data_IF_689727108055
#
_entry.id   IF_689727108055
#
_cell.length_a   1.000
_cell.length_b   1.000
_cell.length_c   1.000
_cell.angle_alpha   90.00
_cell.angle_beta   90.00
_cell.angle_gamma   90.00
#
_symmetry.space_group_name_H-M   'P 1'
#
loop_
_entity.id
_entity.type
_entity.pdbx_description
1 polymer ?
#
# COMPACT_ATOMS: atom_id res chain seq x y z
N UNK A 1 16.52 -84.63 42.89
CA UNK A 1 16.50 -83.22 43.30
C UNK A 1 17.33 -82.14 43.01
N UNK A 2 16.30 -81.39 42.04
CA UNK A 2 16.90 -80.42 41.43
C UNK A 2 16.81 -78.91 42.00
N UNK A 3 17.13 -78.60 42.28
CA UNK A 3 17.26 -77.03 42.82
C UNK A 3 16.86 -75.99 41.42
N UNK A 4 16.07 -75.35 41.37
CA UNK A 4 15.54 -74.14 40.15
C UNK A 4 15.91 -72.70 40.70
N UNK A 5 16.62 -72.27 40.36
CA UNK A 5 17.16 -70.72 40.77
C UNK A 5 16.07 -69.93 39.40
N UNK A 6 15.42 -69.06 40.39
CA UNK A 6 14.38 -67.87 39.87
C UNK A 6 15.66 -66.48 39.49
N UNK A 7 15.86 -66.65 38.38
CA UNK A 7 16.28 -64.96 37.88
C UNK A 7 15.27 -64.42 37.99
N UNK A 8 15.62 -62.88 39.00
CA UNK A 8 15.02 -61.55 38.75
C UNK A 8 15.53 -60.77 37.57
N UNK A 9 15.11 -60.50 36.45
CA UNK A 9 14.76 -59.85 35.50
C UNK A 9 14.27 -58.02 36.44
N UNK A 10 15.56 -57.21 35.76
CA UNK A 10 15.39 -56.13 36.39
C UNK A 10 14.49 -55.48 35.03
N UNK A 11 13.56 -54.60 35.06
CA UNK A 11 12.88 -53.77 34.52
C UNK A 11 13.32 -52.25 34.77
N UNK A 12 14.11 -51.90 33.84
CA UNK A 12 14.65 -50.27 33.75
C UNK A 12 13.41 -49.32 33.07
N UNK A 13 13.19 -48.93 34.16
CA UNK A 13 12.35 -47.92 33.77
C UNK A 13 12.74 -46.81 32.76
N UNK A 14 12.99 -46.03 31.72
CA UNK A 14 12.73 -44.91 31.01
C UNK A 14 12.36 -43.72 31.45
N UNK A 15 12.86 -42.74 31.70
CA UNK A 15 12.21 -41.45 31.99
C UNK A 15 11.93 -40.82 30.41
N UNK A 16 11.34 -40.81 29.82
CA UNK A 16 10.94 -39.85 28.55
C UNK A 16 10.64 -38.42 29.07
N UNK A 17 11.63 -37.85 29.08
CA UNK A 17 11.65 -36.26 29.47
C UNK A 17 10.86 -35.89 28.15
N UNK A 18 9.52 -35.21 28.38
CA UNK A 18 8.85 -34.37 27.62
C UNK A 18 9.81 -32.94 27.45
N UNK A 19 10.00 -32.60 26.42
CA UNK A 19 10.47 -31.24 26.09
C UNK A 19 9.31 -30.84 25.63
N UNK A 20 8.58 -30.07 26.36
CA UNK A 20 7.61 -28.79 26.45
C UNK A 20 8.38 -27.85 25.40
N UNK A 21 8.50 -27.60 24.22
CA UNK A 21 8.83 -26.52 23.46
C UNK A 21 7.45 -25.34 23.89
N UNK A 22 8.07 -24.66 24.70
CA UNK A 22 6.87 -23.28 24.87
C UNK A 22 6.87 -22.48 23.59
N UNK A 23 5.91 -22.29 22.76
CA UNK A 23 5.82 -21.50 22.00
C UNK A 23 5.60 -20.27 22.84
N UNK A 24 7.11 -19.61 22.43
CA UNK A 24 6.60 -17.94 23.18
C UNK A 24 6.24 -17.50 21.93
N UNK A 25 4.97 -16.95 22.08
CA UNK A 25 4.21 -16.06 20.99
C UNK A 25 4.49 -14.80 21.55
N UNK A 26 5.59 -14.07 21.29
CA UNK A 26 5.92 -12.44 21.06
C UNK A 26 4.45 -12.16 20.72
N UNK A 27 3.76 -11.37 21.33
CA UNK A 27 2.54 -10.79 20.89
C UNK A 27 3.34 -9.50 20.45
N UNK A 28 3.21 -9.08 19.15
CA UNK A 28 3.87 -8.14 17.96
C UNK A 28 2.82 -7.50 18.57
N UNK A 29 3.77 -5.97 18.57
CA UNK A 29 2.87 -4.72 18.96
C UNK A 29 2.70 -4.04 17.69
N UNK A 30 1.57 -3.57 17.38
CA UNK A 30 1.38 -2.73 15.97
C UNK A 30 1.42 -1.52 16.11
N UNK A 31 2.73 -1.45 14.92
CA UNK A 31 3.79 0.13 14.62
C UNK A 31 2.36 1.10 14.44
N UNK A 32 2.85 2.00 15.06
CA UNK A 32 1.70 3.16 14.44
C UNK A 32 2.24 4.27 13.67
N UNK A 33 2.28 4.82 13.53
CA UNK A 33 2.82 6.20 12.56
C UNK A 33 1.47 7.30 12.91
N UNK A 34 2.31 8.20 13.50
CA UNK A 34 1.02 9.77 13.45
C UNK A 34 1.73 11.01 13.04
N UNK A 35 2.87 10.43 12.60
CA UNK A 35 3.57 12.04 11.94
C UNK A 35 3.84 11.46 10.27
N UNK A 36 3.66 13.00 9.51
CA UNK A 36 4.53 12.81 8.00
C UNK A 36 5.75 12.14 7.95
N UNK A 37 5.43 11.41 7.50
CA UNK A 37 6.82 10.78 7.09
C UNK A 37 7.18 9.08 6.19
N UNK A 38 7.87 8.64 5.44
CA UNK A 38 8.04 7.68 5.29
C UNK A 38 9.03 6.41 5.96
N UNK A 39 8.85 5.13 5.40
CA UNK A 39 9.29 3.70 6.28
C UNK A 39 9.13 2.48 5.86
N UNK A 40 9.93 1.48 6.27
CA UNK A 40 9.02 0.03 6.39
C UNK A 40 8.42 -0.93 7.27
N UNK A 41 7.63 -1.37 6.68
CA UNK A 41 6.85 -2.86 8.02
C UNK A 41 6.90 -3.51 7.32
N UNK A 42 7.04 -4.70 7.89
CA UNK A 42 7.08 -6.18 7.01
C UNK A 42 7.42 -6.51 5.77
N UNK A 43 8.41 -5.93 5.44
CA UNK A 43 8.67 -5.91 3.68
C UNK A 43 8.03 -5.14 3.01
N UNK A 44 7.01 -4.11 3.23
CA UNK A 44 6.72 -3.05 2.49
C UNK A 44 7.29 -1.43 2.74
N UNK A 45 7.34 -0.54 1.56
CA UNK A 45 7.58 0.78 2.03
C UNK A 45 6.12 1.13 2.20
N UNK A 46 6.01 2.30 2.72
CA UNK A 46 5.01 3.10 3.57
C UNK A 46 5.43 4.79 3.48
N UNK A 47 4.00 5.31 3.20
CA UNK A 47 4.15 7.10 3.50
C UNK A 47 2.97 7.36 3.74
N UNK A 48 3.11 7.94 4.46
CA UNK A 48 1.78 8.93 5.21
C UNK A 48 2.61 10.36 5.07
N UNK A 49 1.61 10.97 4.11
CA UNK A 49 1.50 12.65 4.32
C UNK A 49 0.18 13.20 5.05
N UNK A 50 0.25 14.48 5.27
CA UNK A 50 -0.86 15.20 5.59
C UNK A 50 -0.47 16.91 5.66
N UNK A 51 -0.95 17.85 5.23
CA UNK A 51 -1.07 18.91 4.99
C UNK A 51 -1.56 19.70 6.22
N UNK A 52 -2.40 19.33 6.67
CA UNK A 52 -2.95 19.87 8.35
C UNK A 52 -4.59 18.91 9.14
N UNK A 53 -4.59 18.66 9.65
CA UNK A 53 -5.73 17.72 10.55
C UNK A 53 -4.79 16.66 11.02
N UNK A 54 -5.48 15.42 11.05
CA UNK A 54 -4.70 14.58 11.67
C UNK A 54 -4.92 12.68 10.83
N UNK A 55 -3.94 12.26 10.87
CA UNK A 55 -3.73 11.18 10.54
C UNK A 55 -3.21 10.08 11.65
N UNK A 56 -3.44 8.78 11.26
CA UNK A 56 -2.96 7.60 12.07
C UNK A 56 -2.92 6.36 11.19
N UNK A 57 -1.93 5.90 10.69
CA UNK A 57 -1.65 4.73 10.08
C UNK A 57 -0.99 3.76 10.89
N UNK A 58 -1.68 2.21 11.05
CA UNK A 58 -1.48 1.13 11.60
C UNK A 58 -1.12 0.22 10.47
N UNK A 59 0.05 -0.68 11.24
CA UNK A 59 -0.10 -2.17 11.16
C UNK A 59 -0.23 -3.06 11.47
N UNK A 60 -1.48 -3.43 11.37
CA UNK A 60 -2.08 -4.94 11.51
C UNK A 60 -0.94 -6.20 11.40
N UNK A 61 -0.01 -6.66 12.67
CA UNK A 61 0.84 -7.58 12.99
C UNK A 61 0.05 -8.72 12.06
N UNK A 62 -0.12 -9.04 10.76
CA UNK A 62 -0.87 -10.16 10.78
C UNK A 62 0.24 -10.79 9.47
N UNK A 63 0.96 -11.71 9.65
CA UNK A 63 2.58 -12.54 8.80
C UNK A 63 1.62 -12.89 7.51
N UNK A 64 0.22 -13.34 7.56
CA UNK A 64 -0.11 -13.62 6.38
C UNK A 64 -0.72 -12.98 5.42
N UNK A 65 -0.75 -11.60 5.56
CA UNK A 65 -0.77 -10.25 4.78
C UNK A 65 0.08 -9.03 4.94
N UNK A 66 1.78 -9.33 4.63
CA UNK A 66 2.30 -8.30 5.40
C UNK A 66 2.23 -7.00 4.42
N UNK A 67 1.47 -6.88 3.16
CA UNK A 67 1.19 -5.34 2.56
C UNK A 67 -0.17 -5.07 3.18
N UNK A 68 -1.03 -5.38 4.02
CA UNK A 68 -1.87 -4.68 5.14
C UNK A 68 -1.30 -3.68 5.80
N UNK A 69 -2.55 -2.46 5.96
CA UNK A 69 -2.09 -0.86 6.24
C UNK A 69 -3.73 -0.63 6.68
N UNK A 70 -3.93 -0.08 7.73
CA UNK A 70 -5.14 0.82 8.02
C UNK A 70 -4.93 2.27 8.54
N UNK A 71 -5.28 3.11 8.01
CA UNK A 71 -5.22 4.74 8.23
C UNK A 71 -6.85 5.29 8.74
N UNK A 72 -6.69 5.81 9.31
CA UNK A 72 -8.13 6.70 9.64
C UNK A 72 -7.61 8.08 10.04
N UNK A 73 -8.19 9.12 9.55
CA UNK A 73 -7.97 10.52 9.59
C UNK A 73 -9.45 11.51 9.98
N UNK A 74 -9.06 12.77 10.53
CA UNK A 74 -9.77 13.72 10.75
C UNK A 74 -9.68 14.96 9.91
N UNK A 75 -10.65 15.73 9.42
CA UNK A 75 -10.42 16.82 9.47
C UNK A 75 -9.60 17.29 8.41
N UNK A 76 -8.91 16.53 7.48
CA UNK A 76 -7.50 16.61 7.01
C UNK A 76 -7.93 17.89 6.02
N UNK A 77 -6.54 18.91 5.93
CA UNK A 77 -6.67 19.47 4.49
C UNK A 77 -5.90 18.79 2.96
N UNK A 78 -5.41 17.84 3.24
CA UNK A 78 -5.03 16.92 2.39
C UNK A 78 -4.21 15.97 3.31
N UNK A 79 -4.42 14.77 2.71
CA UNK A 79 -3.63 13.62 3.33
C UNK A 79 -3.45 12.04 2.38
N UNK A 80 -2.27 12.35 1.77
CA UNK A 80 -1.84 10.96 1.31
C UNK A 80 -1.31 10.01 1.46
N UNK A 81 -2.02 8.27 2.00
CA UNK A 81 -1.01 7.47 2.59
C UNK A 81 -1.27 6.03 2.04
N UNK A 82 -0.10 5.15 2.53
CA UNK A 82 -0.40 3.90 1.90
C UNK A 82 0.70 3.06 2.00
N UNK A 83 0.69 1.58 1.62
CA UNK A 83 1.49 0.66 1.91
C UNK A 83 2.14 0.39 0.23
N UNK A 84 3.36 0.06 -0.23
CA UNK A 84 3.66 -0.44 -1.33
C UNK A 84 5.44 -0.75 -1.49
N UNK A 85 6.01 -0.38 -2.64
CA UNK A 85 7.48 -0.59 -2.38
C UNK A 85 8.14 0.66 -2.66
N UNK A 86 9.69 0.76 -2.10
CA UNK A 86 10.64 1.92 -2.12
C UNK A 86 10.79 2.69 -4.02
N UNK A 87 10.62 1.40 -4.50
CA UNK A 87 10.73 1.69 -5.92
C UNK A 87 9.59 0.97 -6.93
N UNK A 88 9.15 1.85 -7.60
CA UNK A 88 8.00 2.12 -8.48
C UNK A 88 8.65 1.04 -9.52
N UNK A 89 7.90 0.66 -10.89
CA UNK A 89 8.15 0.24 -12.05
C UNK A 89 6.73 -0.54 -12.77
N UNK A 90 7.56 -1.11 -13.74
CA UNK A 90 6.22 -1.77 -15.21
C UNK A 90 6.55 -3.20 -13.77
N UNK A 91 4.90 -3.59 -12.80
CA UNK A 91 4.48 -4.90 -12.35
C UNK A 91 3.15 -4.92 -12.30
N UNK A 92 2.61 -6.01 -11.60
CA UNK A 92 1.41 -6.42 -11.60
C UNK A 92 1.24 -5.83 -9.88
N UNK A 93 0.25 -5.07 -9.56
CA UNK A 93 0.17 -4.57 -8.21
C UNK A 93 -1.12 -5.18 -7.92
N UNK A 94 -1.20 -6.27 -7.28
CA UNK A 94 -2.32 -6.94 -6.55
C UNK A 94 -2.73 -5.90 -5.35
N UNK A 95 -4.26 -5.74 -5.10
CA UNK A 95 -4.90 -4.96 -3.91
C UNK A 95 -6.15 -5.36 -3.32
N UNK A 96 -6.51 -5.48 -2.39
CA UNK A 96 -8.13 -5.59 -1.97
C UNK A 96 -8.15 -4.07 -0.70
N UNK A 97 -9.16 -3.49 -0.92
CA UNK A 97 -9.85 -2.91 0.00
C UNK A 97 -10.55 -3.30 0.82
N UNK A 98 -10.35 -3.66 2.07
CA UNK A 98 -11.59 -4.36 2.95
C UNK A 98 -12.68 -3.71 3.46
N UNK A 99 -12.23 -2.01 3.51
CA UNK A 99 -13.34 -1.11 4.02
C UNK A 99 -12.51 0.07 3.66
N UNK A 100 -13.24 1.40 3.47
CA UNK A 100 -12.75 2.74 3.36
C UNK A 100 -13.99 3.96 3.43
N UNK A 101 -14.18 4.96 4.02
CA UNK A 101 -15.06 5.78 4.23
C UNK A 101 -14.28 6.99 4.00
N UNK A 102 -15.44 8.02 3.73
CA UNK A 102 -14.26 9.66 3.44
C UNK A 102 -13.28 10.08 3.05
N UNK A 103 -13.10 9.22 2.11
CA UNK A 103 -11.98 8.94 1.12
C UNK A 103 -12.68 9.63 -0.37
N UNK A 104 -11.36 10.72 -1.06
CA UNK A 104 -11.74 10.92 -2.39
C UNK A 104 -10.99 10.16 -3.91
N UNK A 105 -10.13 9.45 -3.49
CA UNK A 105 -9.95 8.48 -4.14
C UNK A 105 -8.45 7.44 -3.39
N UNK A 106 -8.79 6.03 -4.20
CA UNK A 106 -7.42 5.15 -4.01
C UNK A 106 -6.89 4.85 -5.48
N UNK A 107 -5.72 4.21 -5.36
CA UNK A 107 -4.87 5.24 -6.41
C UNK A 107 -3.58 4.64 -6.20
N UNK A 108 -3.45 3.31 -6.88
CA UNK A 108 -1.69 2.83 -7.64
C UNK A 108 -1.36 4.55 -8.18
N UNK A 109 -0.47 4.80 -6.78
CA UNK A 109 0.48 6.20 -6.67
C UNK A 109 1.72 6.34 -6.68
N UNK A 110 2.51 6.94 -6.68
CA UNK A 110 3.96 6.99 -6.73
C UNK A 110 4.43 8.63 -7.22
N UNK A 111 5.87 8.73 -7.50
CA UNK A 111 6.43 9.73 -8.12
C UNK A 111 7.43 8.69 -9.14
N UNK A 112 8.40 9.74 -10.02
CA UNK A 112 9.54 10.23 -10.66
C UNK A 112 10.13 11.19 -9.98
N UNK A 113 11.96 10.59 -10.71
CA UNK A 113 13.25 12.27 -10.47
C UNK A 113 13.86 11.90 -11.74
N UNK A 114 13.68 13.51 -12.29
CA UNK A 114 14.15 13.66 -13.82
C UNK A 114 13.60 12.50 -14.33
N UNK A 115 12.10 13.41 -15.11
CA UNK A 115 11.57 14.50 -14.52
C UNK A 115 10.97 14.18 -12.97
N UNK A 116 10.56 15.35 -12.48
CA UNK A 116 10.01 15.02 -11.53
C UNK A 116 8.74 15.09 -11.95
N UNK A 117 7.27 13.53 -11.39
CA UNK A 117 6.30 13.47 -11.86
C UNK A 117 5.51 12.66 -10.92
N UNK A 118 4.68 13.71 -10.24
CA UNK A 118 3.51 12.38 -9.56
C UNK A 118 2.28 12.02 -9.91
N UNK A 119 2.42 10.68 -10.32
CA UNK A 119 0.99 10.06 -10.91
C UNK A 119 0.25 9.28 -10.37
N UNK A 120 -1.02 8.34 -10.81
CA UNK A 120 -1.99 8.41 -10.32
C UNK A 120 -2.91 7.07 -10.88
N UNK A 121 -2.72 6.02 -10.64
CA UNK A 121 -3.73 5.32 -11.27
C UNK A 121 -5.07 5.27 -10.26
N UNK A 122 -5.75 5.83 -10.90
CA UNK A 122 -7.17 5.65 -9.81
C UNK A 122 -8.26 4.47 -10.14
N UNK A 123 -8.20 3.56 -8.64
CA UNK A 123 -9.03 2.30 -8.66
C UNK A 123 -10.67 2.86 -8.77
N UNK A 124 -10.93 3.56 -7.08
CA UNK A 124 -11.32 3.56 -6.32
C UNK A 124 -12.09 5.46 -6.14
N UNK A 125 -13.17 5.46 -6.12
CA UNK A 125 -13.79 7.19 -6.40
C UNK A 125 -13.19 8.09 -7.43
N UNK A 126 -13.13 9.24 -7.29
CA UNK A 126 -13.03 10.59 -8.19
C UNK A 126 -11.76 11.10 -8.02
N UNK A 127 -11.01 10.63 -9.00
CA UNK A 127 -9.34 12.19 -8.93
C UNK A 127 -10.22 13.35 -9.47
N UNK A 128 -9.68 14.73 -8.65
CA UNK A 128 -9.74 16.03 -9.86
C UNK A 128 -9.51 16.50 -10.46
N UNK A 129 -10.35 16.41 -11.51
CA UNK A 129 -9.49 16.68 -12.86
C UNK A 129 -9.91 18.02 -13.71
N UNK A 130 -10.39 19.06 -12.55
CA UNK A 130 -11.17 20.27 -13.55
C UNK A 130 -9.89 20.83 -14.00
N UNK A 131 -8.82 21.20 -13.66
CA UNK A 131 -8.10 22.05 -14.24
C UNK A 131 -6.62 20.83 -15.29
N UNK A 132 -7.14 20.00 -15.19
CA UNK A 132 -6.19 18.94 -16.23
C UNK A 132 -6.80 18.93 -17.33
N UNK A 133 -5.62 18.70 -18.41
CA UNK A 133 -5.75 18.45 -19.74
C UNK A 133 -6.22 16.64 -19.71
N UNK A 134 -7.08 16.91 -20.79
CA UNK A 134 -7.69 15.57 -21.17
C UNK A 134 -6.71 14.98 -22.32
N UNK A 135 -5.97 13.77 -22.22
CA UNK A 135 -4.94 13.55 -23.26
C UNK A 135 -5.19 12.53 -23.88
N UNK A 136 -6.00 11.37 -23.21
CA UNK A 136 -6.88 10.25 -24.47
C UNK A 136 -7.14 8.95 -23.21
N UNK A 137 -7.48 7.97 -23.64
CA UNK A 137 -7.75 7.00 -22.65
C UNK A 137 -6.77 5.79 -22.67
N UNK A 138 -6.78 5.01 -22.00
CA UNK A 138 -6.23 3.66 -21.80
C UNK A 138 -6.94 2.35 -21.58
N UNK A 139 -6.90 1.51 -21.95
CA UNK A 139 -7.65 0.05 -21.92
C UNK A 139 -6.48 -0.98 -20.81
N UNK A 140 -6.84 -1.05 -19.87
CA UNK A 140 -5.92 -2.39 -19.00
C UNK A 140 -6.72 -2.79 -18.01
N UNK A 141 -6.53 -3.98 -17.92
CA UNK A 141 -7.04 -5.10 -16.27
C UNK A 141 -8.80 -4.88 -16.56
N UNK A 142 -8.72 -4.92 -18.38
CA UNK A 142 -10.44 -5.38 -18.68
C UNK A 142 -11.52 -3.83 -18.00
N UNK A 143 -10.72 -2.40 -17.81
CA UNK A 143 -10.90 -1.23 -17.54
C UNK A 143 -10.59 -0.15 -18.71
N UNK A 144 -11.27 0.94 -18.85
CA UNK A 144 -10.74 1.72 -19.28
C UNK A 144 -10.88 2.61 -18.69
N UNK A 145 -9.70 3.62 -18.64
CA UNK A 145 -8.94 4.72 -18.05
C UNK A 145 -9.05 6.12 -19.00
N UNK A 146 -9.66 7.25 -18.28
CA UNK A 146 -9.52 8.65 -19.31
C UNK A 146 -7.94 8.65 -18.46
N UNK A 147 -7.14 9.67 -19.01
CA UNK A 147 -5.66 10.05 -19.16
C UNK A 147 -5.71 11.65 -19.60
N UNK A 148 -5.52 11.77 -17.98
CA UNK A 148 -4.98 13.59 -17.96
C UNK A 148 -3.81 14.03 -17.50
N UNK A 149 -3.29 14.99 -17.34
CA UNK A 149 -2.12 15.80 -17.69
C UNK A 149 -2.32 17.21 -16.74
N UNK A 150 -1.86 17.76 -15.67
CA UNK A 150 -1.38 18.71 -15.05
C UNK A 150 -0.36 19.09 -14.08
N UNK A 151 -0.25 20.45 -14.09
CA UNK A 151 1.14 20.98 -13.99
C UNK A 151 0.42 21.38 -12.62
N UNK A 152 1.66 21.42 -11.40
CA UNK A 152 1.05 21.56 -10.00
C UNK A 152 2.51 22.38 -10.03
N UNK A 153 2.30 23.54 -9.56
CA UNK A 153 2.85 24.77 -9.19
C UNK A 153 3.25 25.08 -7.72
N UNK A 154 4.80 24.94 -7.32
CA UNK A 154 4.91 25.28 -6.00
C UNK A 154 4.38 24.54 -5.19
N UNK A 155 4.28 23.22 -5.57
CA UNK A 155 3.26 22.27 -4.48
C UNK A 155 4.45 21.43 -3.52
N UNK A 156 4.27 21.39 -2.39
CA UNK A 156 4.58 19.63 -1.91
C UNK A 156 5.24 18.99 -2.66
N UNK A 157 6.20 18.48 -2.55
CA UNK A 157 6.61 16.77 -3.38
C UNK A 157 7.59 16.19 -2.90
N UNK A 158 8.26 14.92 -3.11
CA UNK A 158 9.37 13.89 -2.57
C UNK A 158 10.37 14.80 -2.49
N UNK A 159 11.05 15.96 -3.48
CA UNK A 159 11.69 16.78 -3.06
C UNK A 159 11.23 17.92 -2.54
N UNK A 160 10.94 18.48 -1.51
CA UNK A 160 10.09 19.42 -0.90
C UNK A 160 9.23 20.31 -1.92
N UNK A 161 9.38 21.35 -1.86
CA UNK A 161 8.64 22.60 -2.90
C UNK A 161 8.72 22.45 -3.70
N UNK A 162 8.26 22.39 -4.93
CA UNK A 162 8.74 21.86 -6.71
C UNK A 162 6.96 22.66 -7.62
N UNK A 163 7.95 22.57 -8.47
CA UNK A 163 7.15 22.20 -9.77
C UNK A 163 6.81 20.98 -10.24
N UNK A 164 5.98 20.85 -10.69
CA UNK A 164 5.93 18.96 -11.17
C UNK A 164 4.72 19.16 -12.34
N UNK A 165 4.99 17.78 -12.88
CA UNK A 165 3.58 17.12 -13.92
C UNK A 165 2.99 15.92 -12.96
N UNK A 166 1.42 16.24 -13.26
CA UNK A 166 0.56 15.28 -12.73
C UNK A 166 0.47 14.22 -13.58
N UNK A 167 0.58 13.16 -13.76
CA UNK A 167 -0.03 12.21 -14.82
C UNK A 167 -1.11 11.09 -13.90
N UNK A 168 -2.39 11.57 -14.93
CA UNK A 168 -3.32 11.08 -13.86
C UNK A 168 -4.66 9.92 -14.99
N UNK A 169 -4.48 8.68 -14.58
CA UNK A 169 -5.47 7.82 -14.84
C UNK A 169 -6.45 7.15 -14.77
N UNK A 170 -7.78 7.50 -14.58
CA UNK A 170 -8.80 7.98 -13.90
C UNK A 170 -9.63 6.87 -14.66
N UNK A 171 -10.18 5.75 -13.47
CA UNK A 171 -11.56 5.05 -13.82
C UNK A 171 -12.33 4.92 -12.88
N UNK A 172 -12.08 5.04 -11.73
CA UNK A 172 -12.93 4.93 -9.98
C UNK A 172 -13.97 3.92 -9.69
N UNK A 173 -13.96 2.75 -10.31
CA UNK A 173 -15.18 1.69 -10.31
C UNK A 173 -14.93 0.84 -9.82
N UNK A 174 -13.70 0.53 -8.95
CA UNK A 174 -13.20 -0.84 -8.58
C UNK A 174 -13.87 -0.94 -7.19
N UNK A 175 -14.78 -2.11 -6.70
CA UNK A 175 -15.20 -2.54 -5.99
C UNK A 175 -14.58 -2.52 -4.18
N UNK A 176 -14.94 -2.40 -3.41
CA UNK A 176 -14.57 -2.46 -1.68
C UNK A 176 -14.89 -3.93 -1.51
N UNK A 177 -13.80 -4.87 -0.85
CA UNK A 177 -14.11 -5.96 -0.59
C UNK A 177 -13.57 -7.44 -1.71
N UNK A 178 -13.24 -6.95 -2.33
CA UNK A 178 -12.66 -7.23 -3.84
C UNK A 178 -11.47 -7.49 -3.57
N UNK A 179 -10.65 -8.38 -4.38
CA UNK A 179 -9.08 -8.54 -4.88
C UNK A 179 -9.17 -7.95 -6.55
N UNK A 180 -8.45 -6.81 -7.10
CA UNK A 180 -7.86 -6.10 -8.02
C UNK A 180 -6.59 -6.86 -8.27
N UNK A 181 -6.36 -5.75 -9.68
CA UNK A 181 -5.18 -6.34 -9.97
C UNK A 181 -5.21 -4.95 -11.19
N UNK A 182 -3.79 -4.36 -10.65
CA UNK A 182 -3.11 -2.80 -12.18
C UNK A 182 -1.78 -3.68 -12.46
N UNK A 183 -2.07 -3.33 -14.06
CA UNK A 183 -0.65 -3.50 -14.79
C UNK A 183 0.04 -1.89 -15.20
N UNK A 184 0.95 -1.83 -14.43
CA UNK A 184 1.34 -0.39 -14.62
C UNK A 184 1.96 -0.35 -15.35
N UNK A 185 2.38 -0.92 -15.88
CA UNK A 185 3.18 -1.34 -17.10
C UNK A 185 2.15 -0.99 -18.12
N UNK A 186 0.85 -0.84 -18.25
CA UNK A 186 0.05 -0.47 -19.49
C UNK A 186 -0.08 1.00 -19.67
N UNK A 187 -0.31 1.79 -18.28
CA UNK A 187 -0.23 3.03 -17.88
C UNK A 187 0.84 3.67 -18.14
N UNK A 188 1.91 3.17 -17.89
CA UNK A 188 2.85 4.06 -18.36
C UNK A 188 3.85 3.94 -19.42
N UNK A 189 3.47 2.71 -20.61
CA UNK A 189 3.33 3.00 -21.94
C UNK A 189 2.76 3.66 -22.70
N UNK A 190 1.23 3.95 -22.42
CA UNK A 190 0.33 4.51 -22.67
C UNK A 190 0.72 6.10 -22.42
N UNK A 191 1.09 6.57 -21.53
CA UNK A 191 1.51 7.93 -21.10
C UNK A 191 2.51 8.31 -21.86
N UNK A 192 3.85 7.37 -22.11
CA UNK A 192 4.91 7.90 -23.11
C UNK A 192 4.28 7.90 -24.20
N UNK A 193 3.51 7.04 -24.95
CA UNK A 193 3.61 7.27 -26.11
C UNK A 193 2.43 8.89 -26.59
N UNK A 194 2.08 9.15 -25.37
CA UNK A 194 1.32 10.37 -25.50
C UNK A 194 2.29 11.70 -25.38
N UNK A 195 3.86 11.57 -24.83
CA UNK A 195 4.87 12.39 -24.84
C UNK A 195 4.60 12.93 -23.03
N UNK A 196 4.12 12.06 -22.64
CA UNK A 196 4.00 12.22 -21.05
C UNK A 196 4.91 11.69 -20.45
N UNK A 197 6.08 11.77 -19.95
CA UNK A 197 7.16 11.53 -20.05
C UNK A 197 7.74 11.12 -18.81
N UNK A 198 7.87 9.69 -17.93
CA UNK A 198 8.37 9.45 -16.70
C UNK A 198 10.01 9.60 -16.88
N UNK A 199 9.98 9.89 -15.56
CA UNK A 199 11.71 9.78 -14.94
C UNK A 199 12.03 8.55 -14.12
N UNK A 200 13.14 8.54 -13.43
CA UNK A 200 13.40 7.37 -12.52
C UNK A 200 12.47 7.09 -11.74
N UNK A 201 11.96 5.94 -11.39
CA UNK A 201 10.76 5.62 -10.84
C UNK A 201 11.59 5.48 -9.23
N UNK A 202 10.97 6.64 -8.26
CA UNK A 202 11.00 6.26 -7.05
C UNK A 202 10.22 5.60 -6.34
N UNK A 203 9.23 5.67 -5.28
CA UNK A 203 8.68 4.87 -4.45
C UNK A 203 6.99 4.82 -5.44
N UNK A 204 6.29 3.54 -5.23
CA UNK A 204 5.06 3.17 -5.30
C UNK A 204 3.86 2.31 -4.87
N UNK A 205 2.99 3.06 -4.37
CA UNK A 205 2.07 2.86 -2.87
C UNK A 205 0.36 2.47 -3.48
N UNK A 206 -0.39 1.91 -2.69
CA UNK A 206 -1.58 1.73 -3.19
C UNK A 206 -2.31 3.15 -2.24
N UNK A 207 -2.55 3.63 -2.15
CA UNK A 207 -2.62 5.18 -1.40
C UNK A 207 -3.69 5.63 -1.04
N UNK A 208 -4.67 5.75 -0.08
CA UNK A 208 -5.76 6.64 -0.12
C UNK A 208 -5.36 8.06 -0.06
N UNK A 209 -6.62 8.65 -0.50
CA UNK A 209 -6.74 10.56 -0.42
C UNK A 209 -7.18 10.57 -0.33
N UNK A 210 -7.59 11.74 0.80
CA UNK A 210 -8.62 12.50 1.30
C UNK A 210 -8.44 14.16 1.60
N UNK A 211 -8.99 15.12 1.19
CA UNK A 211 -8.58 16.36 1.22
C UNK A 211 -10.40 17.34 1.45
N UNK A 212 -10.23 18.67 1.24
CA UNK A 212 -11.13 19.40 1.90
C UNK A 212 -11.78 19.02 3.46
N UNK A 213 -11.22 19.03 4.34
CA UNK A 213 -11.30 18.75 5.84
C UNK A 213 -12.25 17.48 5.96
N UNK A 214 -12.12 16.49 5.38
CA UNK A 214 -12.15 15.03 5.42
C UNK A 214 -11.86 13.95 6.36
N UNK A 215 -12.87 13.61 7.18
CA UNK A 215 -13.01 12.29 7.92
C UNK A 215 -13.13 11.06 7.38
N UNK A 216 -12.23 10.12 7.79
CA UNK A 216 -12.84 8.92 7.49
C UNK A 216 -11.29 7.51 7.90
N UNK A 217 -11.49 6.18 7.30
CA UNK A 217 -10.75 5.61 7.47
C UNK A 217 -10.58 4.81 6.01
N UNK A 218 -9.79 3.52 6.34
CA UNK A 218 -9.45 2.79 5.33
C UNK A 218 -8.28 1.65 5.69
N UNK A 219 -8.90 0.00 5.60
CA UNK A 219 -7.85 -0.95 5.46
C UNK A 219 -8.09 -1.20 4.34
N UNK A 220 -6.31 -1.29 3.57
CA UNK A 220 -6.41 -2.24 2.85
C UNK A 220 -5.17 -3.15 2.93
N UNK A 221 -5.10 -4.03 1.94
CA UNK A 221 -3.70 -4.31 2.01
C UNK A 221 -3.47 -4.60 -0.11
N UNK A 222 -1.34 -4.66 0.00
CA UNK A 222 -1.13 -4.69 -1.68
C UNK A 222 -0.02 -5.96 -1.41
N UNK A 223 -0.03 -6.48 -2.42
CA UNK A 223 1.02 -7.46 -2.87
C UNK A 223 1.02 -7.81 -4.24
#
# INVERSE_FOLDING_TARGET
MRSSRFVASRVEQGIIAAVLAGCVTMAANAQTVTNNGTGTNSGYFYSLFTSSGKATMTFPEDAQYPGNYAISWSGVGDMVGGKGWSTGGNMSVGYNVGSASGYNTISVYGWTTNPLVEYYITEIGSLYTANAAFKGSVSSDGHTYNTYEHSQVNQPSIEGTATFEQYLDAWGGASIGSNHTVTTGNHFSHWQSLGMNLGSFNYMILATEAYNGASGEVNATVW
#
